data_IF_588920397870
#
_entry.id   IF_588920397870
#
_cell.length_a   1.000
_cell.length_b   1.000
_cell.length_c   1.000
_cell.angle_alpha   90.00
_cell.angle_beta   90.00
_cell.angle_gamma   90.00
#
_symmetry.space_group_name_H-M   'P 1'
#
loop_
_entity.id
_entity.type
_entity.pdbx_description
1 polymer ?
#
# COMPACT_ATOMS: atom_id res chain seq x y z
N UNK A 1 -14.91 9.49 -15.37
CA UNK A 1 -14.10 10.77 -14.74
C UNK A 1 -12.82 10.60 -14.94
N UNK A 2 -12.30 11.72 -15.81
CA UNK A 2 -10.71 11.46 -15.92
C UNK A 2 -10.06 11.56 -14.79
N UNK A 3 -8.88 10.74 -14.38
CA UNK A 3 -8.22 10.26 -13.18
C UNK A 3 -7.18 11.69 -13.24
N UNK A 4 -7.98 12.40 -12.28
CA UNK A 4 -6.87 13.23 -11.74
C UNK A 4 -5.63 13.31 -12.27
N UNK A 5 -4.07 13.47 -12.27
CA UNK A 5 -2.84 13.01 -12.35
C UNK A 5 -2.61 13.40 -11.46
N UNK A 6 -2.03 12.59 -10.48
CA UNK A 6 -1.90 12.51 -8.76
C UNK A 6 -0.45 13.15 -9.24
N UNK A 7 -0.70 15.02 -8.32
CA UNK A 7 0.83 15.59 -8.89
C UNK A 7 1.92 14.85 -7.90
N UNK A 8 3.34 14.87 -8.37
CA UNK A 8 4.13 14.68 -7.58
C UNK A 8 4.34 15.09 -6.44
N UNK A 9 4.55 14.34 -5.06
CA UNK A 9 4.53 14.82 -3.43
C UNK A 9 5.84 15.96 -4.30
N UNK A 10 6.10 17.50 -3.07
CA UNK A 10 6.90 18.40 -2.90
C UNK A 10 8.23 17.02 -2.32
N UNK A 11 9.34 17.50 -2.21
CA UNK A 11 10.53 16.94 -1.36
C UNK A 11 9.70 16.91 0.21
N UNK A 12 9.47 18.26 0.45
CA UNK A 12 9.11 18.66 1.78
C UNK A 12 8.02 17.53 2.73
N UNK A 13 6.82 17.24 1.84
CA UNK A 13 5.84 16.18 1.91
C UNK A 13 6.54 15.00 1.69
N UNK A 14 7.79 14.53 1.33
CA UNK A 14 8.38 13.45 1.17
C UNK A 14 8.92 13.25 2.81
N UNK A 15 9.96 14.00 3.27
CA UNK A 15 10.63 14.12 4.01
C UNK A 15 9.62 13.81 5.72
N UNK A 16 8.91 14.46 5.72
CA UNK A 16 7.74 14.96 6.64
C UNK A 16 6.73 13.34 6.47
N UNK A 17 6.66 12.78 5.74
CA UNK A 17 6.34 11.43 5.52
C UNK A 17 7.30 9.70 6.41
N UNK A 18 8.81 10.13 5.55
CA UNK A 18 9.70 9.80 6.20
C UNK A 18 9.70 9.41 7.61
N UNK A 19 9.74 10.62 8.33
CA UNK A 19 9.72 11.10 9.48
C UNK A 19 8.73 10.25 10.92
N UNK A 20 7.71 10.75 9.72
CA UNK A 20 6.49 10.03 10.48
C UNK A 20 6.41 8.47 10.46
N UNK A 21 7.11 7.99 9.47
CA UNK A 21 7.06 6.33 9.55
C UNK A 21 8.40 5.75 10.24
N UNK A 22 9.25 6.11 10.64
CA UNK A 22 10.21 5.96 11.37
C UNK A 22 9.90 5.59 12.64
N UNK A 23 9.27 6.05 13.46
CA UNK A 23 9.25 5.50 14.61
C UNK A 23 7.97 4.55 15.21
N UNK A 24 6.63 4.27 13.66
CA UNK A 24 5.83 3.27 13.59
C UNK A 24 6.87 2.04 13.09
N UNK A 25 8.09 2.06 12.62
CA UNK A 25 8.43 0.44 12.88
C UNK A 25 8.25 0.48 11.33
N UNK A 26 7.13 1.07 10.32
CA UNK A 26 6.95 1.07 9.13
C UNK A 26 8.03 0.94 8.29
N UNK A 27 8.43 -0.96 7.59
CA UNK A 27 9.04 -1.14 6.24
C UNK A 27 8.11 -0.54 5.21
N UNK A 28 8.63 -0.13 4.67
CA UNK A 28 7.89 0.53 3.13
C UNK A 28 7.61 -0.61 2.38
N UNK A 29 7.21 -1.29 2.37
CA UNK A 29 6.91 -2.55 1.35
C UNK A 29 6.70 -1.51 -0.07
N UNK A 30 7.98 -1.59 -1.05
CA UNK A 30 7.58 -1.43 -1.99
C UNK A 30 6.51 -2.42 -2.96
N UNK A 31 5.32 -2.54 -2.45
CA UNK A 31 4.64 -3.84 -3.41
C UNK A 31 5.16 -3.83 -5.20
N UNK A 32 5.19 -2.43 -5.33
CA UNK A 32 5.83 -1.77 -6.69
C UNK A 32 4.64 -2.60 -7.34
N UNK A 33 5.60 -3.47 -8.82
CA UNK A 33 4.52 -3.99 -9.52
C UNK A 33 3.41 -5.13 -9.18
N UNK A 34 3.76 -5.60 -7.86
CA UNK A 34 2.71 -6.45 -7.41
C UNK A 34 1.63 -5.60 -7.12
N UNK A 35 1.23 -4.17 -6.51
CA UNK A 35 0.71 -3.51 -6.32
C UNK A 35 -1.21 -3.76 -6.98
N UNK A 36 -1.14 -3.79 -8.17
CA UNK A 36 -1.94 -4.37 -9.23
C UNK A 36 -2.74 -5.92 -8.97
N UNK A 37 -1.85 -6.77 -8.93
CA UNK A 37 -2.24 -8.09 -8.11
C UNK A 37 -2.47 -7.99 -6.73
N UNK A 38 -2.23 -7.85 -6.12
CA UNK A 38 -2.79 -7.68 -4.85
C UNK A 38 -4.36 -6.85 -5.00
N UNK A 39 -4.04 -5.76 -5.46
CA UNK A 39 -5.47 -4.83 -5.46
C UNK A 39 -6.32 -5.84 -5.78
N UNK A 40 -6.15 -6.26 -7.02
CA UNK A 40 -7.57 -8.00 -7.64
C UNK A 40 -7.58 -8.65 -6.74
N UNK A 41 -6.69 -9.77 -6.09
CA UNK A 41 -6.51 -10.54 -5.29
C UNK A 41 -7.99 -9.96 -4.29
N UNK A 42 -7.61 -8.65 -3.27
CA UNK A 42 -8.50 -8.20 -2.32
C UNK A 42 -10.20 -7.73 -3.03
N UNK A 43 -9.99 -8.18 -4.55
CA UNK A 43 -11.64 -7.90 -4.50
C UNK A 43 -11.84 -9.15 -4.77
N UNK A 44 -11.27 -10.12 -5.37
CA UNK A 44 -11.78 -11.46 -5.75
C UNK A 44 -11.70 -12.31 -4.47
N UNK A 45 -11.06 -11.94 -3.37
CA UNK A 45 -11.55 -12.33 -1.79
C UNK A 45 -12.55 -11.38 -1.18
N UNK A 46 -13.02 -11.78 -0.40
CA UNK A 46 -14.29 -10.84 0.68
C UNK A 46 -13.04 -10.15 1.78
N UNK A 47 -11.52 -10.44 1.86
CA UNK A 47 -10.95 -9.43 2.40
C UNK A 47 -11.19 -7.90 2.41
N UNK A 48 -10.93 -7.17 3.24
CA UNK A 48 -10.66 -5.59 2.91
C UNK A 48 -9.57 -4.84 3.28
N UNK A 49 -8.55 -5.18 3.95
CA UNK A 49 -7.04 -5.34 4.44
C UNK A 49 -6.29 -6.12 3.66
N UNK A 50 -5.35 -5.48 3.34
CA UNK A 50 -3.94 -6.57 2.80
C UNK A 50 -3.81 -7.33 4.23
N UNK A 51 -4.12 -6.94 5.32
CA UNK A 51 -3.55 -8.23 6.62
C UNK A 51 -4.61 -9.15 6.70
N UNK A 52 -5.84 -9.35 6.43
CA UNK A 52 -7.25 -10.20 6.12
C UNK A 52 -5.92 -11.15 4.97
N UNK A 53 -5.94 -10.62 3.64
CA UNK A 53 -5.25 -11.22 3.02
C UNK A 53 -4.06 -12.11 3.36
N UNK A 54 -3.62 -11.47 3.92
CA UNK A 54 -2.07 -12.45 4.38
C UNK A 54 -2.49 -12.95 5.45
N UNK A 55 -3.34 -13.32 6.47
CA UNK A 55 -3.78 -14.21 6.87
C UNK A 55 -4.48 -15.20 6.31
N UNK A 56 -5.61 -15.27 5.26
CA UNK A 56 -5.48 -16.03 4.20
C UNK A 56 -5.34 -16.75 3.08
N UNK A 57 -3.65 -16.00 2.90
CA UNK A 57 -2.90 -16.93 2.31
C UNK A 57 -1.62 -17.49 2.87
N UNK A 58 -1.39 -17.05 4.84
CA UNK A 58 -0.41 -17.75 5.27
C UNK A 58 -1.28 -19.24 6.24
N UNK A 59 -2.21 -19.19 6.35
CA UNK A 59 -3.53 -20.34 6.57
C UNK A 59 -3.33 -21.47 5.35
N UNK A 60 -2.96 -21.35 4.31
CA UNK A 60 -3.15 -22.13 3.44
C UNK A 60 -1.74 -23.18 3.43
#
# INVERSE_FOLDING_TARGET
PPKKARNPRSEESRKRKRERDRPRAKTRVNIGPAFPCGRALLKTTTCTTDSDLAVLLIDR
#
